data_IF_144070648379
#
_entry.id   IF_144070648379
#
_cell.length_a   1.000
_cell.length_b   1.000
_cell.length_c   1.000
_cell.angle_alpha   90.00
_cell.angle_beta   90.00
_cell.angle_gamma   90.00
#
_symmetry.space_group_name_H-M   'P 1'
#
loop_
_entity.id
_entity.type
_entity.pdbx_description
1 polymer ?
#
# COMPACT_ATOMS: atom_id res chain seq x y z
N UNK A 1 29.24 -30.57 18.89
CA UNK A 1 29.53 -29.23 18.88
C UNK A 1 28.50 -28.68 17.17
N UNK A 2 28.06 -29.52 16.76
CA UNK A 2 27.35 -28.96 15.16
C UNK A 2 25.79 -28.25 15.45
N UNK A 3 24.83 -28.66 16.40
CA UNK A 3 23.81 -28.30 16.28
C UNK A 3 23.64 -27.05 17.08
N UNK A 4 24.41 -26.57 17.81
CA UNK A 4 24.65 -25.25 18.64
C UNK A 4 24.46 -24.08 17.59
N UNK A 5 25.74 -24.86 16.56
CA UNK A 5 25.71 -23.67 15.58
C UNK A 5 24.97 -23.42 14.35
N UNK A 6 23.77 -24.73 14.21
CA UNK A 6 22.77 -24.83 13.13
C UNK A 6 21.57 -24.07 13.98
N UNK A 7 21.64 -24.01 15.06
CA UNK A 7 20.45 -23.24 16.09
C UNK A 7 20.64 -21.68 15.99
N UNK A 8 22.64 -21.26 16.18
CA UNK A 8 22.71 -19.64 16.20
C UNK A 8 22.19 -19.10 14.82
N UNK A 9 22.74 -20.44 13.18
CA UNK A 9 22.26 -19.89 11.76
C UNK A 9 20.98 -19.32 12.07
N UNK A 10 20.02 -20.42 12.74
CA UNK A 10 18.18 -20.42 12.25
C UNK A 10 18.18 -18.95 13.13
N UNK A 11 18.54 -19.01 14.38
CA UNK A 11 17.74 -17.59 15.38
C UNK A 11 19.04 -16.31 14.33
N UNK A 12 19.97 -16.34 13.77
CA UNK A 12 20.47 -15.58 12.92
C UNK A 12 19.52 -14.95 11.50
N UNK A 13 19.25 -16.11 11.16
CA UNK A 13 17.82 -15.74 9.73
C UNK A 13 16.85 -15.31 10.40
N UNK A 14 16.49 -15.96 11.31
CA UNK A 14 15.31 -15.43 11.80
C UNK A 14 15.33 -13.91 12.42
N UNK A 15 16.51 -13.37 12.74
CA UNK A 15 16.31 -12.01 13.47
C UNK A 15 16.83 -11.15 12.06
N UNK A 16 17.55 -11.65 10.59
CA UNK A 16 17.47 -10.60 9.68
C UNK A 16 16.15 -10.96 9.06
N UNK A 17 14.90 -11.29 9.00
CA UNK A 17 13.72 -11.63 8.59
C UNK A 17 12.95 -11.27 8.84
N UNK A 18 12.87 -9.96 9.95
CA UNK A 18 12.02 -9.14 10.89
C UNK A 18 11.75 -7.85 10.55
N UNK A 19 13.21 -7.55 9.60
CA UNK A 19 12.68 -5.90 9.33
C UNK A 19 12.94 -5.75 7.68
N UNK A 20 11.96 -6.78 7.21
CA UNK A 20 11.00 -6.34 6.11
C UNK A 20 10.15 -5.09 6.35
N UNK A 21 10.11 -4.38 6.74
CA UNK A 21 8.59 -2.97 6.48
C UNK A 21 8.35 -3.47 5.04
N UNK A 22 7.03 -3.95 5.02
CA UNK A 22 6.64 -4.06 3.57
C UNK A 22 6.22 -2.54 3.26
N UNK A 23 7.12 -1.66 2.00
CA UNK A 23 7.12 -0.54 2.16
C UNK A 23 5.13 -0.30 1.25
N UNK A 24 4.87 0.08 2.46
CA UNK A 24 3.48 0.56 1.84
C UNK A 24 3.44 2.07 1.49
N UNK A 25 3.67 1.40 -0.18
CA UNK A 25 3.21 2.53 -1.07
C UNK A 25 2.86 3.29 -1.13
N UNK A 26 2.46 4.65 -0.60
CA UNK A 26 1.23 5.47 -0.86
C UNK A 26 1.10 5.34 -2.58
N UNK A 27 -0.26 5.46 -2.99
CA UNK A 27 -0.81 5.97 -4.12
C UNK A 27 -0.58 7.48 -4.33
N UNK A 28 0.40 7.19 -5.74
CA UNK A 28 0.61 8.93 -6.49
C UNK A 28 -0.93 9.29 -6.75
N UNK A 29 -0.85 10.51 -7.33
CA UNK A 29 -1.94 10.84 -7.69
C UNK A 29 -2.58 10.60 -9.16
N UNK A 30 -1.45 9.99 -9.76
CA UNK A 30 -1.93 9.88 -10.73
C UNK A 30 -2.82 8.47 -10.53
N UNK A 31 -2.24 7.28 -9.71
CA UNK A 31 -2.92 6.20 -9.84
C UNK A 31 -4.17 6.49 -8.76
N UNK A 32 -4.21 7.39 -8.08
CA UNK A 32 -5.54 7.83 -7.45
C UNK A 32 -6.45 8.25 -8.70
N UNK A 33 -6.10 9.23 -9.20
CA UNK A 33 -6.94 9.48 -10.56
C UNK A 33 -7.21 7.75 -11.51
N UNK A 34 -6.56 7.23 -11.88
CA UNK A 34 -6.63 6.09 -12.66
C UNK A 34 -7.48 4.76 -12.20
N UNK A 35 -7.69 4.74 -10.58
CA UNK A 35 -8.31 4.40 -9.49
C UNK A 35 -9.56 4.47 -9.55
N UNK A 36 -10.12 6.08 -9.53
CA UNK A 36 -11.32 6.41 -9.97
C UNK A 36 -12.05 6.31 -11.42
N UNK A 37 -10.92 6.59 -11.82
CA UNK A 37 -12.03 6.31 -13.59
C UNK A 37 -11.59 5.30 -13.85
N UNK A 38 -11.25 3.64 -13.49
CA UNK A 38 -11.62 2.88 -13.70
C UNK A 38 -12.92 2.08 -12.56
N UNK A 39 -13.07 2.74 -11.81
CA UNK A 39 -13.84 2.71 -10.46
C UNK A 39 -15.55 2.79 -10.96
N UNK A 40 -15.53 4.09 -11.87
CA UNK A 40 -16.56 5.05 -12.42
C UNK A 40 -16.70 4.05 -13.71
N UNK A 41 -15.49 3.57 -14.69
CA UNK A 41 -15.82 2.81 -15.95
C UNK A 41 -16.65 1.42 -15.36
N UNK A 42 -16.33 1.10 -14.19
CA UNK A 42 -16.58 -0.35 -14.04
C UNK A 42 -17.98 -0.21 -13.39
N UNK A 43 -19.17 1.05 -12.89
CA UNK A 43 -20.03 1.31 -12.58
C UNK A 43 -20.10 1.48 -11.28
N UNK A 44 -18.86 1.52 -10.50
CA UNK A 44 -18.79 1.73 -9.05
C UNK A 44 -18.79 3.20 -8.40
N UNK A 45 -19.87 2.73 -7.43
CA UNK A 45 -20.70 4.80 -6.93
C UNK A 45 -19.16 5.47 -6.22
N UNK A 46 -19.29 6.93 -6.63
CA UNK A 46 -18.18 7.90 -6.08
C UNK A 46 -18.03 7.44 -4.39
N UNK A 47 -18.97 7.14 -3.83
CA UNK A 47 -19.11 7.10 -2.00
C UNK A 47 -18.18 5.57 -1.40
N UNK A 48 -18.42 4.22 -2.45
CA UNK A 48 -17.47 3.01 -2.08
C UNK A 48 -16.36 3.32 -2.96
N UNK A 49 -15.76 4.22 -4.01
CA UNK A 49 -14.14 4.49 -4.75
C UNK A 49 -13.36 5.48 -3.36
N UNK A 50 -14.10 6.52 -3.05
CA UNK A 50 -13.38 7.34 -1.51
C UNK A 50 -13.69 6.32 -0.67
N UNK A 51 -14.24 5.69 -0.28
CA UNK A 51 -14.18 4.54 0.90
C UNK A 51 -12.80 3.77 0.31
N UNK A 52 -12.75 3.11 -0.58
CA UNK A 52 -11.57 2.07 -1.22
C UNK A 52 -10.63 3.60 -1.07
N UNK A 53 -10.67 4.32 -1.22
CA UNK A 53 -9.06 5.34 -1.59
C UNK A 53 -8.66 5.57 -0.35
N UNK A 54 -9.53 6.04 0.52
CA UNK A 54 -9.36 6.29 1.77
C UNK A 54 -8.84 5.02 2.78
N UNK A 55 -9.05 3.29 2.57
CA UNK A 55 -8.70 2.54 2.76
C UNK A 55 -7.07 2.00 2.19
N UNK A 56 -6.37 2.65 0.99
CA UNK A 56 -5.59 2.71 0.62
C UNK A 56 -4.48 3.50 0.93
N UNK A 57 -4.86 4.61 1.68
CA UNK A 57 -4.07 5.56 2.68
C UNK A 57 -3.64 6.90 1.67
N UNK A 58 -4.94 7.29 0.70
CA UNK A 58 -5.55 8.04 -0.24
C UNK A 58 -5.96 9.63 0.70
N UNK A 59 -4.91 10.35 0.86
CA UNK A 59 -5.52 11.43 1.49
C UNK A 59 -6.61 12.24 0.99
N UNK A 60 -7.09 13.49 1.87
CA UNK A 60 -7.62 14.55 1.42
C UNK A 60 -7.67 15.43 0.60
N UNK A 61 -5.97 15.59 0.91
CA UNK A 61 -5.59 16.46 0.21
C UNK A 61 -4.77 16.34 -1.19
N UNK A 62 -4.66 14.42 -1.29
CA UNK A 62 -4.57 14.26 -2.36
C UNK A 62 -5.52 14.23 -3.14
N UNK A 63 -7.03 14.05 -3.05
CA UNK A 63 -8.34 13.77 -3.56
C UNK A 63 -8.40 15.04 -3.97
N UNK A 64 -8.16 16.37 -3.35
CA UNK A 64 -8.10 17.43 -3.72
C UNK A 64 -7.71 18.50 -4.70
N UNK A 65 -5.97 17.55 -4.41
CA UNK A 65 -5.38 18.02 -5.86
C UNK A 65 -5.67 17.39 -7.56
N UNK A 66 -5.97 15.99 -7.11
CA UNK A 66 -6.23 15.12 -8.15
C UNK A 66 -7.20 15.63 -9.01
N UNK A 67 -8.59 16.46 -8.03
CA UNK A 67 -9.78 17.27 -8.70
C UNK A 67 -9.63 18.25 -9.12
N UNK A 68 -8.35 19.15 -9.06
CA UNK A 68 -7.73 20.38 -9.20
C UNK A 68 -7.22 20.16 -11.09
N UNK A 69 -6.29 19.41 -11.11
CA UNK A 69 -5.98 18.74 -12.27
C UNK A 69 -6.85 17.88 -13.40
N UNK A 70 -7.90 18.53 -13.25
CA UNK A 70 -9.26 17.83 -14.02
C UNK A 70 -9.95 18.76 -14.04
#
# INVERSE_FOLDING_TARGET
>A
MTTRRKFNVFLFILLLGVFSPLMAQSMSDSQVLEYVKDGIRQGKEQKQLASELARRGVTKEQATRVKQLY
#
